data_IF_176138345996
#
_entry.id   IF_176138345996
#
_cell.length_a   1.000
_cell.length_b   1.000
_cell.length_c   1.000
_cell.angle_alpha   90.00
_cell.angle_beta   90.00
_cell.angle_gamma   90.00
#
_symmetry.space_group_name_H-M   'P 1'
#
loop_
_entity.id
_entity.type
_entity.pdbx_description
1 polymer ?
#
# COMPACT_ATOMS: atom_id res chain seq x y z
N UNK A 1 17.44 -21.90 -3.86
CA UNK A 1 17.96 -23.23 -3.61
C UNK A 1 18.46 -23.44 -2.30
N UNK A 2 19.36 -22.58 -1.54
CA UNK A 2 20.44 -23.24 -0.31
C UNK A 2 18.60 -22.76 1.53
N UNK A 3 17.93 -21.95 0.93
CA UNK A 3 16.83 -22.41 1.63
C UNK A 3 16.01 -22.76 1.12
N UNK A 4 15.54 -23.50 0.20
CA UNK A 4 14.77 -24.47 0.26
C UNK A 4 15.66 -25.77 1.03
N UNK A 5 16.35 -25.90 0.63
CA UNK A 5 16.91 -27.15 0.71
C UNK A 5 17.19 -27.38 2.03
N UNK A 6 17.39 -25.90 3.29
CA UNK A 6 17.83 -25.60 4.78
C UNK A 6 15.36 -25.31 5.09
N UNK A 7 15.08 -25.85 4.60
CA UNK A 7 13.67 -25.40 4.88
C UNK A 7 13.15 -24.48 5.19
N UNK A 8 14.04 -23.08 5.16
CA UNK A 8 13.96 -21.75 5.20
C UNK A 8 12.43 -21.51 4.29
N UNK A 9 11.44 -21.46 4.76
CA UNK A 9 10.09 -21.05 3.95
C UNK A 9 10.09 -19.17 4.50
N UNK A 10 10.34 -18.83 3.15
CA UNK A 10 9.82 -17.23 3.19
C UNK A 10 8.33 -16.87 3.00
N UNK A 11 7.79 -16.77 3.93
CA UNK A 11 5.81 -16.42 3.50
C UNK A 11 5.89 -16.19 4.84
N UNK A 12 4.38 -15.41 4.35
CA UNK A 12 3.99 -14.46 4.98
C UNK A 12 3.09 -15.13 6.24
N UNK A 13 3.09 -14.39 7.46
CA UNK A 13 2.33 -15.01 8.57
C UNK A 13 1.10 -15.39 8.05
N UNK A 14 0.62 -16.54 8.87
CA UNK A 14 -0.89 -17.30 8.49
C UNK A 14 -1.90 -15.94 8.84
N UNK A 15 -2.51 -15.75 7.93
CA UNK A 15 -3.27 -14.39 8.37
C UNK A 15 -4.79 -15.54 8.70
N UNK A 16 -5.40 -14.94 9.40
CA UNK A 16 -6.92 -15.94 10.28
C UNK A 16 -8.12 -15.74 8.91
N UNK A 17 -8.96 -16.01 9.07
CA UNK A 17 -10.07 -15.84 7.93
C UNK A 17 -10.53 -14.53 8.20
N UNK A 18 -11.16 -13.48 6.82
CA UNK A 18 -11.95 -12.81 7.51
C UNK A 18 -13.23 -12.58 7.92
N UNK A 19 -13.64 -11.79 8.65
CA UNK A 19 -15.31 -11.90 9.62
C UNK A 19 -16.33 -11.67 8.16
N UNK A 20 -15.72 -10.49 6.83
CA UNK A 20 -16.70 -10.34 6.20
C UNK A 20 -16.94 -12.01 4.71
N UNK A 21 -15.76 -12.19 4.98
CA UNK A 21 -15.60 -13.93 4.22
C UNK A 21 -16.66 -14.66 4.80
N UNK A 22 -16.43 -14.83 6.33
CA UNK A 22 -17.43 -15.88 7.39
C UNK A 22 -19.04 -15.53 7.55
N UNK A 23 -19.02 -13.99 7.07
CA UNK A 23 -20.69 -13.16 6.89
C UNK A 23 -20.97 -14.00 5.28
N UNK A 24 -20.11 -13.76 4.36
CA UNK A 24 -20.91 -14.31 3.36
C UNK A 24 -21.02 -15.87 2.75
N UNK A 25 -20.05 -16.62 3.68
CA UNK A 25 -20.72 -18.20 3.91
C UNK A 25 -21.78 -18.60 4.38
N UNK A 26 -22.16 -17.33 5.73
CA UNK A 26 -23.41 -17.89 6.43
C UNK A 26 -24.86 -18.00 5.37
N UNK A 27 -24.29 -16.44 4.90
CA UNK A 27 -25.50 -15.85 3.63
C UNK A 27 -25.53 -17.28 2.72
N UNK A 28 -24.63 -17.92 1.94
CA UNK A 28 -24.35 -18.66 1.31
C UNK A 28 -24.84 -20.20 1.68
N UNK A 29 -24.90 -20.53 3.44
CA UNK A 29 -25.21 -21.39 4.01
C UNK A 29 -27.14 -20.87 3.64
N UNK A 30 -27.59 -20.34 4.32
CA UNK A 30 -28.87 -19.60 4.30
C UNK A 30 -29.57 -19.87 2.98
N UNK A 31 -28.41 -19.47 1.74
CA UNK A 31 -29.49 -19.46 0.43
C UNK A 31 -29.44 -21.47 0.21
N UNK A 32 -28.69 -22.47 0.58
CA UNK A 32 -28.91 -23.46 0.22
C UNK A 32 -30.00 -24.48 1.44
N UNK A 33 -30.69 -23.46 2.36
CA UNK A 33 -31.66 -24.06 3.03
C UNK A 33 -31.93 -23.43 4.36
N UNK A 34 -32.31 -24.16 5.37
CA UNK A 34 -32.27 -23.84 6.85
C UNK A 34 -31.20 -24.78 7.56
N UNK A 35 -30.45 -24.07 8.42
CA UNK A 35 -29.01 -24.45 9.13
C UNK A 35 -29.72 -24.11 10.47
N UNK A 36 -28.38 -24.86 11.41
CA UNK A 36 -28.56 -25.24 12.61
C UNK A 36 -27.35 -23.90 13.11
N UNK A 37 -27.23 -22.93 13.69
CA UNK A 37 -26.16 -21.73 13.95
C UNK A 37 -25.31 -22.43 14.84
N UNK A 38 -25.26 -23.33 15.89
CA UNK A 38 -24.23 -24.16 16.55
C UNK A 38 -23.56 -25.43 15.35
N UNK A 39 -24.26 -26.20 14.77
CA UNK A 39 -23.81 -26.81 13.74
C UNK A 39 -22.69 -26.68 12.75
N UNK A 40 -23.58 -25.07 12.25
CA UNK A 40 -22.42 -24.74 11.44
C UNK A 40 -21.40 -23.63 11.75
N UNK A 41 -21.14 -23.47 13.33
CA UNK A 41 -20.00 -22.88 14.14
C UNK A 41 -18.94 -23.77 13.79
N UNK A 42 -19.25 -24.94 14.33
CA UNK A 42 -18.35 -26.33 14.65
C UNK A 42 -17.86 -26.56 13.36
N UNK A 43 -18.43 -26.52 11.72
CA UNK A 43 -18.04 -27.00 10.74
C UNK A 43 -17.14 -25.48 10.66
N UNK A 44 -17.28 -24.27 10.57
CA UNK A 44 -16.24 -23.39 10.58
C UNK A 44 -14.71 -23.32 11.01
N UNK A 45 -15.03 -24.08 12.23
CA UNK A 45 -14.02 -23.95 13.41
C UNK A 45 -13.24 -24.99 12.97
N UNK A 46 -13.60 -26.30 12.13
CA UNK A 46 -13.02 -26.98 11.79
C UNK A 46 -11.56 -26.59 10.76
N UNK A 47 -12.16 -25.74 10.03
CA UNK A 47 -10.90 -24.82 9.51
C UNK A 47 -9.90 -24.27 10.32
N UNK A 48 -8.54 -24.37 9.83
CA UNK A 48 -7.57 -22.97 10.43
C UNK A 48 -8.18 -21.70 10.10
N UNK A 49 -8.37 -21.54 9.23
CA UNK A 49 -8.76 -20.23 8.96
C UNK A 49 -9.34 -19.42 10.00
N UNK A 50 -10.15 -20.00 10.74
CA UNK A 50 -11.35 -19.97 11.44
C UNK A 50 -11.30 -20.69 13.18
N UNK A 51 -10.50 -21.00 13.10
CA UNK A 51 -10.24 -22.22 14.68
C UNK A 51 -10.32 -20.89 15.80
N UNK A 52 -9.89 -20.14 15.86
CA UNK A 52 -9.79 -18.75 16.51
C UNK A 52 -11.53 -18.17 16.54
N UNK A 53 -12.18 -18.04 15.65
CA UNK A 53 -13.88 -17.89 16.30
C UNK A 53 -14.37 -18.15 17.55
N UNK A 54 -14.78 -17.75 18.12
CA UNK A 54 -15.41 -18.03 19.58
C UNK A 54 -16.65 -17.28 19.50
N UNK A 55 -17.91 -18.18 20.61
CA UNK A 55 -19.17 -17.61 20.70
C UNK A 55 -19.89 -16.40 20.22
N UNK A 56 -18.75 -15.34 20.88
CA UNK A 56 -19.17 -13.61 20.87
C UNK A 56 -18.98 -13.53 19.88
N UNK A 57 -18.02 -13.52 18.98
CA UNK A 57 -17.70 -13.10 17.55
C UNK A 57 -18.63 -13.43 16.52
N UNK A 58 -19.24 -15.04 17.00
CA UNK A 58 -20.10 -15.93 15.99
C UNK A 58 -21.76 -15.09 16.28
N UNK A 59 -21.40 -14.47 17.24
CA UNK A 59 -23.02 -14.44 17.65
C UNK A 59 -23.22 -12.69 16.83
N UNK A 60 -22.21 -11.92 17.00
CA UNK A 60 -21.89 -10.84 15.95
C UNK A 60 -22.25 -11.05 14.83
N UNK A 61 -21.51 -12.03 14.15
CA UNK A 61 -21.47 -12.64 12.91
C UNK A 61 -23.05 -12.84 11.90
N UNK A 62 -23.69 -13.36 13.36
CA UNK A 62 -25.53 -14.03 13.11
C UNK A 62 -26.06 -12.43 13.52
N UNK A 63 -25.70 -11.66 14.14
CA UNK A 63 -26.53 -10.72 13.85
C UNK A 63 -26.39 -10.08 12.32
N UNK A 64 -25.09 -9.36 12.28
CA UNK A 64 -24.84 -8.96 11.36
C UNK A 64 -25.59 -9.23 9.88
N UNK A 65 -25.41 -10.69 9.89
CA UNK A 65 -26.15 -11.13 8.48
C UNK A 65 -27.65 -10.90 8.55
N UNK A 66 -28.00 -11.26 9.78
CA UNK A 66 -29.35 -11.27 10.20
C UNK A 66 -29.99 -9.91 9.91
N UNK A 67 -29.53 -8.77 10.56
CA UNK A 67 -29.85 -7.24 10.58
C UNK A 67 -29.16 -6.21 10.08
N UNK A 68 -28.22 -6.99 10.21
CA UNK A 68 -27.08 -5.49 9.55
C UNK A 68 -26.23 -4.96 11.01
N UNK A 69 -26.61 -5.72 12.18
CA UNK A 69 -25.91 -4.71 13.31
C UNK A 69 -26.78 -4.24 14.01
N UNK A 70 -26.12 -3.76 15.00
CA UNK A 70 -27.37 -2.78 15.87
C UNK A 70 -27.91 -0.99 14.99
N UNK A 71 -26.92 -0.84 14.58
CA UNK A 71 -27.14 0.73 13.97
C UNK A 71 -27.90 0.35 12.40
N UNK A 72 -27.79 -0.70 11.45
CA UNK A 72 -28.59 -0.59 10.79
C UNK A 72 -29.91 -1.81 10.70
N UNK A 73 -30.45 -2.01 11.81
CA UNK A 73 -31.44 -2.96 12.14
C UNK A 73 -32.78 -2.53 11.75
N UNK A 74 -32.74 -0.92 11.70
CA UNK A 74 -34.13 -0.50 11.41
C UNK A 74 -34.25 -0.39 9.84
N UNK A 75 -33.73 -0.80 8.78
CA UNK A 75 -34.08 -0.52 7.58
C UNK A 75 -33.92 -2.30 7.30
N UNK A 76 -35.02 -2.65 6.49
CA UNK A 76 -36.05 -4.12 6.15
C UNK A 76 -34.47 -4.31 5.38
N UNK A 77 -33.96 -3.98 4.12
CA UNK A 77 -32.75 -4.53 3.53
C UNK A 77 -31.56 -5.00 3.92
N UNK A 78 -31.18 -5.04 5.05
CA UNK A 78 -30.66 -5.84 6.11
C UNK A 78 -30.80 -7.13 6.70
N UNK A 79 -32.22 -6.99 6.55
CA UNK A 79 -33.02 -8.46 7.46
C UNK A 79 -32.92 -9.60 6.58
N UNK A 80 -31.50 -10.27 6.63
CA UNK A 80 -31.96 -11.35 5.30
C UNK A 80 -32.02 -12.73 6.09
N UNK A 81 -31.37 -12.95 7.22
CA UNK A 81 -32.17 -14.16 7.67
C UNK A 81 -32.61 -14.09 8.73
N UNK A 82 -33.47 -14.68 9.55
CA UNK A 82 -33.86 -14.97 10.82
C UNK A 82 -34.15 -16.20 11.75
N UNK A 83 -33.80 -16.44 12.87
CA UNK A 83 -34.45 -17.57 13.40
C UNK A 83 -35.42 -17.76 13.32
N UNK A 84 -36.12 -19.30 12.84
CA UNK A 84 -36.99 -19.72 13.46
C UNK A 84 -37.62 -20.25 14.65
N UNK A 85 -38.71 -20.47 14.85
CA UNK A 85 -39.04 -21.24 16.22
C UNK A 85 -38.85 -22.79 16.33
N UNK A 86 -38.04 -23.54 15.46
CA UNK A 86 -37.74 -24.60 15.49
C UNK A 86 -36.12 -24.38 15.39
N UNK A 87 -35.43 -23.81 15.81
CA UNK A 87 -33.84 -23.33 16.50
C UNK A 87 -33.36 -23.03 14.49
N UNK A 88 -33.89 -23.50 13.86
CA UNK A 88 -33.22 -22.99 12.30
C UNK A 88 -33.00 -21.77 11.82
N UNK A 89 -31.49 -21.22 11.42
CA UNK A 89 -31.66 -19.94 10.53
C UNK A 89 -31.99 -20.25 9.08
N UNK A 90 -32.65 -18.93 8.62
CA UNK A 90 -33.40 -19.42 7.18
C UNK A 90 -33.54 -17.92 6.51
N UNK A 91 -33.67 -17.71 5.26
CA UNK A 91 -33.50 -16.54 4.73
C UNK A 91 -35.07 -16.09 5.22
N UNK A 92 -35.17 -14.89 4.95
CA UNK A 92 -36.54 -13.96 5.22
C UNK A 92 -37.06 -13.57 4.19
N UNK A 93 -36.72 -13.59 2.86
CA UNK A 93 -37.15 -13.66 1.68
C UNK A 93 -36.12 -14.38 0.67
N UNK A 94 -37.05 -14.98 -0.03
CA UNK A 94 -36.31 -16.04 -1.52
C UNK A 94 -35.40 -14.75 -2.62
N UNK A 95 -35.88 -13.45 -2.47
CA UNK A 95 -34.72 -12.50 -3.49
C UNK A 95 -34.15 -12.43 -2.88
N UNK A 96 -33.44 -12.52 -1.52
CA UNK A 96 -31.72 -12.64 -1.02
C UNK A 96 -30.97 -13.37 -1.53
N UNK A 97 -31.44 -14.74 -1.76
CA UNK A 97 -31.10 -15.46 -2.33
C UNK A 97 -30.27 -15.45 -3.75
N UNK A 98 -31.05 -14.46 -5.07
CA UNK A 98 -31.09 -14.23 -6.45
C UNK A 98 -29.91 -12.75 -5.81
N UNK A 99 -29.87 -12.18 -4.76
CA UNK A 99 -29.05 -10.96 -4.73
C UNK A 99 -27.80 -11.25 -4.41
N UNK A 100 -27.54 -12.76 -3.30
CA UNK A 100 -26.32 -13.21 -3.24
C UNK A 100 -25.64 -13.91 -4.38
N UNK A 101 -26.08 -14.12 -5.24
CA UNK A 101 -25.41 -15.07 -6.65
C UNK A 101 -25.46 -14.15 -6.97
N UNK A 102 -25.79 -12.77 -7.57
CA UNK A 102 -25.08 -11.71 -8.19
C UNK A 102 -23.98 -11.03 -7.68
N UNK A 103 -23.84 -11.23 -6.74
CA UNK A 103 -22.79 -10.68 -5.64
C UNK A 103 -21.56 -11.26 -4.51
N UNK A 104 -21.84 -12.91 -5.05
CA UNK A 104 -21.15 -13.97 -4.26
C UNK A 104 -19.29 -13.82 -4.84
N UNK A 105 -18.48 -13.52 -4.46
CA UNK A 105 -17.17 -13.68 -4.18
C UNK A 105 -16.21 -12.89 -3.36
N UNK A 106 -15.01 -13.40 -3.30
CA UNK A 106 -14.12 -12.23 -2.52
C UNK A 106 -13.00 -11.57 -3.40
N UNK A 107 -12.88 -11.55 -4.54
CA UNK A 107 -12.05 -10.96 -5.73
C UNK A 107 -13.47 -9.55 -6.11
N UNK A 108 -12.45 -8.59 -5.71
CA UNK A 108 -13.02 -7.37 -6.06
C UNK A 108 -12.37 -6.63 -7.07
N UNK A 109 -12.77 -6.34 -8.37
CA UNK A 109 -12.24 -6.00 -9.64
C UNK A 109 -12.13 -4.17 -8.96
N UNK A 110 -11.02 -3.88 -9.02
CA UNK A 110 -10.31 -2.31 -9.39
C UNK A 110 -11.28 -2.10 -10.41
N UNK A 111 -12.20 -0.95 -10.11
CA UNK A 111 -13.13 -0.39 -10.93
C UNK A 111 -12.25 0.80 -11.40
N UNK A 112 -12.27 0.74 -13.17
CA UNK A 112 -11.57 1.63 -14.24
C UNK A 112 -12.78 2.74 -14.59
N UNK A 113 -11.92 3.48 -14.45
CA UNK A 113 -12.85 5.06 -14.88
C UNK A 113 -12.13 5.14 -16.74
N UNK A 114 -13.11 4.85 -17.75
CA UNK A 114 -12.50 5.52 -19.24
C UNK A 114 -12.27 6.96 -18.96
N UNK A 115 -11.31 7.21 -19.19
CA UNK A 115 -10.38 8.88 -20.03
C UNK A 115 -11.01 9.51 -21.70
N UNK A 116 -12.12 10.28 -21.55
CA UNK A 116 -12.14 10.57 -23.19
C UNK A 116 -12.52 12.22 -22.61
N UNK A 117 -12.09 12.55 -24.12
CA UNK A 117 -12.23 13.82 -24.51
C UNK A 117 -13.98 14.31 -24.80
N UNK A 118 -14.09 15.17 -24.80
CA UNK A 118 -15.28 15.56 -25.24
C UNK A 118 -16.11 15.37 -26.12
N UNK A 119 -15.68 15.26 -27.38
CA UNK A 119 -15.67 14.73 -28.33
C UNK A 119 -16.36 13.29 -28.49
N UNK A 120 -15.90 12.28 -27.28
CA UNK A 120 -15.82 11.15 -27.25
C UNK A 120 -14.75 10.44 -27.60
N UNK A 121 -13.37 10.82 -27.83
CA UNK A 121 -12.40 9.86 -28.27
C UNK A 121 -11.96 9.19 -26.92
N UNK A 122 -11.67 8.14 -26.82
CA UNK A 122 -11.04 7.23 -25.30
C UNK A 122 -9.73 7.47 -25.31
N UNK A 123 -8.96 7.90 -24.60
CA UNK A 123 -7.27 7.81 -24.43
C UNK A 123 -6.89 6.76 -23.43
N UNK A 124 -7.89 6.10 -22.78
CA UNK A 124 -7.62 4.53 -22.21
C UNK A 124 -8.61 4.65 -20.81
N UNK A 125 -7.80 4.11 -19.62
CA UNK A 125 -8.33 3.43 -18.20
C UNK A 125 -7.29 4.31 -17.83
N UNK A 126 -8.02 4.69 -16.09
CA UNK A 126 -7.49 5.10 -14.87
C UNK A 126 -8.23 4.56 -13.98
N UNK A 127 -7.45 4.24 -12.89
CA UNK A 127 -8.05 3.58 -11.56
C UNK A 127 -9.27 4.24 -10.88
N UNK A 128 -10.07 3.76 -10.56
CA UNK A 128 -11.26 4.97 -9.96
C UNK A 128 -10.82 5.71 -8.80
N UNK A 129 -9.99 4.68 -7.78
CA UNK A 129 -9.18 5.67 -7.31
C UNK A 129 -8.68 7.16 -7.12
N UNK A 130 -7.71 6.99 -8.25
CA UNK A 130 -7.17 8.28 -8.84
C UNK A 130 -8.05 8.92 -9.29
N UNK A 131 -9.10 8.52 -9.94
CA UNK A 131 -9.94 9.37 -10.78
C UNK A 131 -11.25 10.42 -9.77
N UNK A 132 -11.45 9.73 -8.21
CA UNK A 132 -12.02 10.14 -7.41
C UNK A 132 -11.36 10.89 -6.48
N UNK A 133 -10.39 10.79 -6.63
CA UNK A 133 -9.15 12.20 -6.04
C UNK A 133 -9.53 13.97 -6.46
N UNK A 134 -10.31 13.69 -8.18
CA UNK A 134 -10.12 14.84 -9.05
C UNK A 134 -11.20 15.44 -9.03
N UNK A 135 -11.07 16.47 -9.43
CA UNK A 135 -11.88 17.87 -9.00
C UNK A 135 -12.17 18.64 -11.07
N UNK A 136 -13.43 18.83 -10.84
CA UNK A 136 -13.50 19.93 -11.93
C UNK A 136 -12.44 20.86 -11.88
N UNK A 137 -11.37 21.10 -13.26
CA UNK A 137 -10.70 21.76 -13.44
C UNK A 137 -9.10 21.28 -13.06
N UNK A 138 -8.79 20.60 -12.14
CA UNK A 138 -7.65 19.89 -12.05
C UNK A 138 -6.64 19.28 -13.21
N UNK A 139 -5.66 19.17 -12.91
CA UNK A 139 -5.18 19.05 -14.41
C UNK A 139 -4.31 17.23 -13.73
N UNK A 140 -3.92 16.32 -14.77
CA UNK A 140 -3.38 15.55 -14.40
C UNK A 140 -2.49 14.90 -15.96
N UNK A 141 -1.49 14.18 -15.79
CA UNK A 141 -0.94 13.88 -16.99
C UNK A 141 -1.25 12.79 -17.21
N UNK A 142 -1.69 12.24 -18.75
CA UNK A 142 -2.54 10.68 -18.99
C UNK A 142 -2.08 10.90 -20.62
N UNK A 143 -1.45 9.43 -21.12
CA UNK A 143 -1.33 8.83 -22.28
C UNK A 143 -0.72 9.94 -23.01
N UNK A 144 0.59 10.34 -22.32
CA UNK A 144 1.40 11.35 -22.62
C UNK A 144 0.75 12.67 -23.21
N UNK A 145 -0.12 12.99 -22.43
CA UNK A 145 -0.54 14.54 -22.71
C UNK A 145 -1.35 15.06 -21.64
N UNK A 146 -1.13 16.60 -21.04
CA UNK A 146 -1.76 16.92 -20.71
C UNK A 146 -3.11 17.19 -19.67
N UNK A 147 -4.08 16.94 -19.14
CA UNK A 147 -5.56 16.69 -19.35
C UNK A 147 -6.08 17.84 -17.95
N UNK A 148 -7.04 18.52 -18.35
CA UNK A 148 -7.96 19.13 -17.50
C UNK A 148 -8.82 18.42 -17.19
N UNK A 149 -9.54 18.08 -16.15
CA UNK A 149 -11.57 17.70 -15.84
C UNK A 149 -12.02 18.52 -15.60
N UNK A 150 -12.72 18.42 -17.10
CA UNK A 150 -14.12 18.88 -16.98
C UNK A 150 -15.17 18.32 -16.28
N UNK A 151 -15.29 17.53 -15.92
CA UNK A 151 -16.94 16.54 -15.56
C UNK A 151 -16.12 14.91 -15.50
N UNK A 152 -16.70 14.31 -14.07
CA UNK A 152 -16.50 12.93 -14.01
C UNK A 152 -17.94 12.66 -14.04
N UNK A 153 -18.17 11.57 -14.54
CA UNK A 153 -19.29 10.59 -14.18
C UNK A 153 -18.97 9.31 -14.09
N UNK A 154 -20.00 8.45 -13.75
CA UNK A 154 -20.29 7.33 -13.04
C UNK A 154 -18.74 6.32 -13.46
N UNK A 155 -19.08 6.78 -14.69
CA UNK A 155 -17.60 5.37 -15.16
C UNK A 155 -17.00 5.95 -16.26
N UNK A 156 -16.75 7.48 -16.62
CA UNK A 156 -15.98 8.11 -17.72
C UNK A 156 -15.40 9.69 -16.68
N UNK A 157 -14.38 9.69 -16.86
CA UNK A 157 -13.32 10.97 -16.89
C UNK A 157 -13.57 11.69 -18.20
N UNK A 158 -14.20 12.89 -18.29
CA UNK A 158 -14.22 13.48 -19.35
C UNK A 158 -13.07 15.00 -19.53
N UNK A 159 -12.28 14.44 -20.60
CA UNK A 159 -11.14 15.40 -20.21
C UNK A 159 -11.04 16.73 -21.10
N UNK A 160 -10.39 17.65 -21.14
CA UNK A 160 -9.58 18.51 -22.25
C UNK A 160 -8.18 18.80 -22.00
N UNK A 161 -7.45 18.69 -23.41
CA UNK A 161 -5.83 19.10 -23.01
C UNK A 161 -6.36 20.84 -22.62
N UNK A 162 -5.01 20.50 -21.59
CA UNK A 162 -4.23 21.27 -20.46
C UNK A 162 -2.71 21.82 -20.86
N UNK A 163 -2.93 23.34 -21.03
CA UNK A 163 -1.61 23.85 -20.72
C UNK A 163 -0.88 23.79 -19.96
N UNK A 164 -0.84 23.42 -18.48
CA UNK A 164 -0.13 23.07 -17.33
C UNK A 164 0.23 21.47 -17.07
N UNK A 165 1.11 20.88 -16.64
CA UNK A 165 1.51 19.73 -16.12
C UNK A 165 0.77 19.60 -14.82
N UNK A 166 -0.08 18.63 -14.42
CA UNK A 166 -0.85 18.19 -13.34
C UNK A 166 -0.44 16.87 -12.52
N UNK A 167 -0.61 16.56 -11.68
CA UNK A 167 -0.63 15.22 -11.29
C UNK A 167 -0.93 13.59 -12.26
N UNK A 168 -0.23 12.95 -11.51
CA UNK A 168 -0.48 11.56 -12.38
C UNK A 168 -0.80 10.16 -11.95
N UNK A 169 -1.52 9.93 -12.81
CA UNK A 169 -1.65 8.33 -12.32
C UNK A 169 -1.21 7.54 -11.28
N UNK A 170 -1.29 7.03 -10.41
CA UNK A 170 -0.57 6.41 -9.79
C UNK A 170 -1.48 4.65 -9.80
N UNK A 171 -0.74 3.45 -10.43
CA UNK A 171 -1.89 2.34 -10.76
C UNK A 171 -0.84 1.74 -9.48
N UNK A 172 -1.58 1.13 -8.68
CA UNK A 172 -1.39 0.53 -7.75
C UNK A 172 -1.07 -1.04 -8.05
N UNK A 173 -0.78 -1.75 -8.72
CA UNK A 173 -0.21 -3.41 -9.11
C UNK A 173 -0.04 -3.74 -7.58
N UNK A 174 -0.37 -4.96 -7.92
CA UNK A 174 0.32 -6.27 -6.46
C UNK A 174 1.28 -5.91 -7.03
N UNK A 175 2.48 -5.68 -6.31
CA UNK A 175 4.17 -6.51 -6.33
C UNK A 175 4.08 -7.60 -5.27
N UNK A 176 4.89 -8.79 -5.74
CA UNK A 176 5.17 -9.86 -5.39
C UNK A 176 6.14 -9.10 -4.26
N UNK A 177 5.99 -9.16 -3.09
CA UNK A 177 7.27 -9.34 -1.81
C UNK A 177 8.10 -9.95 -2.14
N UNK A 178 9.06 -8.74 -2.00
CA UNK A 178 10.79 -9.48 -1.39
C UNK A 178 10.75 -10.25 -0.34
N UNK A 179 11.29 -11.55 -0.99
CA UNK A 179 11.79 -12.61 0.40
C UNK A 179 13.06 -12.14 1.52
N UNK A 180 12.56 -12.18 2.59
CA UNK A 180 13.69 -11.82 3.98
C UNK A 180 14.69 -12.36 3.66
N UNK A 181 15.14 -13.45 2.99
CA UNK A 181 16.15 -14.37 2.56
C UNK A 181 16.48 -14.04 1.56
N UNK A 182 15.91 -13.47 -0.01
CA UNK A 182 16.75 -12.64 -0.53
C UNK A 182 17.02 -11.50 -0.54
N UNK A 183 16.40 -10.65 0.30
CA UNK A 183 17.03 -9.31 0.65
C UNK A 183 18.14 -9.42 1.93
N UNK A 184 18.40 -10.21 2.80
CA UNK A 184 18.96 -10.88 3.37
C UNK A 184 20.28 -11.00 2.94
N UNK A 185 20.66 -11.87 1.73
CA UNK A 185 20.91 -12.41 0.57
C UNK A 185 21.85 -11.68 0.29
N UNK A 186 20.95 -10.47 -0.08
CA UNK A 186 21.83 -9.15 -1.59
C UNK A 186 22.52 -8.55 -0.38
N UNK A 187 21.86 -8.17 0.64
CA UNK A 187 22.88 -7.16 1.92
C UNK A 187 24.17 -7.71 2.11
N UNK A 188 23.95 -9.50 2.33
CA UNK A 188 25.12 -9.78 2.85
C UNK A 188 26.57 -9.99 1.46
N UNK A 189 25.52 -9.61 0.22
CA UNK A 189 26.46 -10.25 -0.99
C UNK A 189 27.48 -8.83 -1.54
N UNK A 190 26.61 -7.84 -0.76
CA UNK A 190 27.00 -6.16 -1.00
C UNK A 190 28.20 -5.51 0.10
N UNK A 191 27.62 -6.18 1.02
CA UNK A 191 28.80 -6.58 1.96
C UNK A 191 30.58 -7.60 2.24
N UNK A 192 30.22 -8.17 1.20
CA UNK A 192 31.26 -8.94 1.37
C UNK A 192 32.02 -8.78 -0.02
N UNK A 193 33.15 -8.25 0.19
CA UNK A 193 33.77 -7.36 -0.74
C UNK A 193 34.48 -8.35 -1.26
N UNK A 194 35.31 -9.83 -0.97
CA UNK A 194 35.94 -11.06 -1.36
C UNK A 194 35.29 -11.35 -2.23
N UNK A 195 33.99 -11.81 -1.81
CA UNK A 195 33.21 -12.03 -3.43
C UNK A 195 32.96 -11.47 -4.25
N UNK A 196 33.20 -10.27 -4.30
CA UNK A 196 32.51 -9.37 -5.55
C UNK A 196 34.01 -9.89 -7.35
N UNK A 197 34.43 -10.57 -6.85
CA UNK A 197 35.05 -11.31 -7.81
C UNK A 197 34.31 -12.00 -9.15
N UNK A 198 33.00 -12.48 -8.48
CA UNK A 198 31.94 -13.08 -9.20
C UNK A 198 31.04 -12.35 -9.88
N UNK A 199 31.00 -11.11 -9.83
CA UNK A 199 30.16 -9.97 -10.17
C UNK A 199 30.65 -9.27 -11.37
N UNK A 200 29.75 -9.09 -12.63
CA UNK A 200 30.27 -8.27 -13.58
C UNK A 200 30.89 -7.05 -13.35
N UNK A 201 32.19 -6.71 -14.21
CA UNK A 201 32.73 -5.81 -14.21
C UNK A 201 32.28 -4.39 -13.75
N UNK A 202 30.86 -4.26 -14.54
CA UNK A 202 30.38 -3.04 -14.37
C UNK A 202 29.84 -2.68 -13.30
N UNK A 203 29.36 -4.19 -12.68
CA UNK A 203 28.77 -3.81 -11.30
C UNK A 203 29.84 -4.21 -9.94
N UNK A 204 30.97 -5.00 -10.20
CA UNK A 204 32.02 -4.47 -9.12
C UNK A 204 32.51 -3.01 -8.95
N UNK A 205 32.72 -2.38 -10.33
CA UNK A 205 32.93 -1.03 -10.79
C UNK A 205 32.05 -0.15 -9.54
N UNK A 206 30.68 -0.53 -9.98
CA UNK A 206 29.58 0.49 -9.36
C UNK A 206 29.90 0.30 -7.96
N UNK A 207 30.28 -0.85 -7.50
CA UNK A 207 30.12 -1.33 -5.53
C UNK A 207 31.55 -0.77 -5.01
N UNK A 208 32.69 -0.23 -6.03
CA UNK A 208 33.97 0.34 -5.50
C UNK A 208 33.31 1.71 -5.40
N UNK A 209 33.17 2.64 -6.28
CA UNK A 209 32.93 3.45 -6.25
C UNK A 209 31.87 4.06 -5.33
N UNK A 210 30.99 3.15 -4.93
CA UNK A 210 30.15 3.34 -3.78
C UNK A 210 30.50 3.52 -2.23
N UNK A 211 31.59 2.44 -2.26
CA UNK A 211 32.48 2.26 -1.38
C UNK A 211 33.89 3.54 -0.97
N UNK A 212 34.23 3.82 -2.09
CA UNK A 212 34.86 4.84 -2.01
C UNK A 212 34.48 5.84 -1.50
N UNK A 213 32.90 6.45 -1.86
CA UNK A 213 32.32 7.43 -1.82
C UNK A 213 31.48 7.43 -0.37
N UNK A 214 31.23 6.17 -0.11
CA UNK A 214 30.06 6.64 1.00
C UNK A 214 30.57 5.01 1.84
N UNK A 215 29.73 4.40 2.15
CA UNK A 215 29.78 2.87 2.84
C UNK A 215 28.47 2.02 2.24
N UNK A 216 28.48 0.91 2.74
CA UNK A 216 28.50 -0.32 2.16
C UNK A 216 26.95 -0.86 3.10
N UNK A 217 25.89 -0.88 2.25
CA UNK A 217 25.01 -1.37 3.80
C UNK A 217 25.15 -2.58 3.76
N UNK A 218 25.45 -3.11 5.42
CA UNK A 218 25.54 -4.66 5.89
C UNK A 218 24.37 -4.59 6.83
N UNK A 219 24.75 -6.13 7.40
CA UNK A 219 23.98 -6.93 8.07
C UNK A 219 23.86 -6.34 9.93
N UNK A 220 23.06 -6.13 10.35
CA UNK A 220 23.10 -5.59 12.01
C UNK A 220 22.67 -4.14 11.78
N UNK A 221 23.24 -3.10 10.77
CA UNK A 221 23.55 -1.42 10.80
C UNK A 221 22.65 -0.75 9.91
N UNK A 222 21.57 -0.02 10.31
CA UNK A 222 21.07 1.09 9.15
C UNK A 222 21.75 2.04 8.48
N UNK A 223 22.08 1.57 7.14
CA UNK A 223 22.61 2.63 6.50
C UNK A 223 21.85 3.87 5.93
N UNK A 224 21.92 5.22 6.41
CA UNK A 224 21.52 6.03 5.50
C UNK A 224 22.14 7.53 5.05
N UNK A 225 21.89 7.45 3.83
CA UNK A 225 22.67 8.86 3.24
C UNK A 225 22.06 9.98 2.85
N UNK A 226 22.31 11.28 3.53
CA UNK A 226 21.83 12.61 2.58
C UNK A 226 22.47 13.48 1.99
N UNK A 227 22.13 14.10 0.48
CA UNK A 227 22.52 14.55 -0.31
C UNK A 227 21.79 15.51 -0.99
N UNK A 228 22.36 17.09 -1.39
CA UNK A 228 21.24 17.54 -1.83
C UNK A 228 21.44 17.25 -3.47
N UNK A 229 20.13 17.54 -3.84
CA UNK A 229 20.12 17.51 -5.55
C UNK A 229 19.07 18.04 -5.79
N UNK A 230 19.03 18.99 -7.14
CA UNK A 230 17.80 19.49 -8.28
C UNK A 230 17.70 20.56 -7.00
N UNK A 231 18.36 21.13 -6.19
CA UNK A 231 18.00 22.11 -5.06
C UNK A 231 16.59 21.96 -3.45
N UNK A 232 16.70 20.35 -3.47
CA UNK A 232 16.58 19.55 -2.25
C UNK A 232 17.44 18.93 -1.87
N UNK A 233 17.20 18.51 -0.46
CA UNK A 233 17.42 17.68 0.63
C UNK A 233 17.21 15.66 0.23
N UNK A 234 17.72 15.38 -0.20
CA UNK A 234 17.27 13.60 0.10
C UNK A 234 18.17 13.17 0.96
N UNK A 235 17.25 12.18 1.33
CA UNK A 235 17.77 11.51 3.11
C UNK A 235 17.03 9.64 2.29
N UNK A 236 18.35 8.98 1.96
CA UNK A 236 17.94 7.60 1.12
C UNK A 236 18.52 6.58 2.58
N UNK A 237 17.25 5.63 2.92
CA UNK A 237 17.33 4.45 3.77
C UNK A 237 17.17 3.28 3.12
N UNK A 238 18.39 2.64 3.72
CA UNK A 238 18.96 1.33 3.39
C UNK A 238 18.46 0.18 3.70
N UNK A 239 17.14 -0.21 3.94
CA UNK A 239 16.70 -1.47 4.68
C UNK A 239 16.31 -2.68 4.76
N UNK A 240 16.45 -2.92 3.37
CA UNK A 240 16.15 -4.26 2.65
C UNK A 240 15.23 -4.90 3.48
N UNK A 241 13.88 -4.13 3.67
CA UNK A 241 12.57 -4.60 4.15
C UNK A 241 11.79 -5.15 3.30
N UNK A 242 11.33 -4.83 2.17
CA UNK A 242 11.07 -5.10 0.60
C UNK A 242 10.11 -3.91 0.54
N UNK A 243 9.12 -3.47 -0.72
CA UNK A 243 8.72 -2.27 -0.85
C UNK A 243 7.23 -2.10 -0.27
N UNK A 244 6.79 -3.20 0.53
CA UNK A 244 5.24 -2.57 0.89
C UNK A 244 5.96 -2.10 2.66
N UNK A 245 6.94 -2.69 2.95
CA UNK A 245 7.28 -2.29 4.23
C UNK A 245 8.35 -0.85 4.29
N UNK A 246 8.85 -0.33 3.13
CA UNK A 246 9.37 0.80 2.77
C UNK A 246 8.28 2.13 2.65
N UNK A 247 7.09 1.43 1.63
CA UNK A 247 5.64 2.35 1.47
C UNK A 247 5.11 3.02 2.64
N UNK A 248 5.15 1.92 3.59
CA UNK A 248 4.44 2.18 5.43
C UNK A 248 5.45 2.74 5.84
N UNK A 249 7.05 2.84 5.80
CA UNK A 249 7.86 3.40 6.65
C UNK A 249 7.64 4.73 5.87
N UNK A 250 7.78 5.29 5.10
CA UNK A 250 8.25 6.64 4.10
C UNK A 250 6.93 7.29 4.11
N UNK A 251 5.70 6.70 4.14
CA UNK A 251 4.41 7.32 4.85
C UNK A 251 4.51 8.48 6.23
N UNK A 252 5.28 6.88 7.15
CA UNK A 252 5.49 7.15 8.62
C UNK A 252 6.17 8.45 8.83
N UNK A 253 7.04 8.23 8.61
CA UNK A 253 8.61 9.31 8.25
C UNK A 253 8.06 10.29 7.58
N UNK A 254 7.17 10.51 6.25
CA UNK A 254 6.82 11.81 5.99
C UNK A 254 6.30 12.96 6.74
N UNK A 255 5.15 12.17 7.00
CA UNK A 255 4.12 12.73 8.56
C UNK A 255 4.69 12.92 9.58
N UNK A 256 6.02 13.08 10.18
CA UNK A 256 7.07 12.81 11.30
C UNK A 256 8.04 14.10 11.04
N UNK A 257 8.29 14.25 9.77
CA UNK A 257 9.21 14.93 8.67
C UNK A 257 8.10 16.23 8.87
N UNK A 258 6.65 16.21 8.54
CA UNK A 258 5.81 17.74 8.60
C UNK A 258 5.92 17.73 9.92
N UNK A 259 5.54 17.29 10.63
CA UNK A 259 5.09 17.66 12.06
C UNK A 259 6.73 18.52 13.22
N UNK A 260 7.82 17.74 12.38
CA UNK A 260 9.11 18.89 12.72
C UNK A 260 9.32 19.79 12.30
N UNK A 261 8.81 20.33 11.05
CA UNK A 261 8.71 21.26 10.31
C UNK A 261 9.87 21.04 9.41
N UNK A 262 10.10 19.78 8.85
CA UNK A 262 11.05 19.77 7.67
C UNK A 262 10.81 19.81 6.51
N UNK A 263 9.37 20.35 6.34
CA UNK A 263 8.89 20.35 4.90
C UNK A 263 9.14 19.24 3.99
N UNK A 264 8.68 17.90 4.01
CA UNK A 264 8.96 17.02 3.09
C UNK A 264 8.30 17.28 2.30
N UNK A 265 8.26 16.78 0.32
CA UNK A 265 7.77 17.05 -0.41
C UNK A 265 7.23 15.95 -0.92
N UNK A 266 7.85 14.79 -0.94
CA UNK A 266 7.64 13.25 -1.10
C UNK A 266 8.38 12.05 -1.03
N UNK A 267 7.81 10.46 -0.74
CA UNK A 267 9.06 10.01 -0.72
C UNK A 267 8.47 8.91 -2.00
N UNK A 268 9.49 7.75 -2.52
CA UNK A 268 9.94 6.96 -3.94
C UNK A 268 10.48 5.99 -2.78
N UNK A 269 9.69 4.41 -3.10
CA UNK A 269 10.71 3.18 -2.09
C UNK A 269 10.81 2.14 -3.42
N UNK A 270 11.64 1.29 -3.04
CA UNK A 270 12.03 0.05 -3.79
C UNK A 270 11.90 -0.90 -2.54
N UNK A 271 12.06 -2.14 -3.21
CA UNK A 271 12.47 -3.42 -2.56
C UNK A 271 13.79 -3.48 -1.14
N UNK A 272 14.85 -2.54 -1.60
CA UNK A 272 16.20 -2.60 -1.11
C UNK A 272 16.28 -1.17 -0.13
N UNK A 273 15.65 0.26 -0.64
CA UNK A 273 15.65 1.31 0.03
C UNK A 273 14.47 2.12 -0.35
N UNK A 274 14.80 3.25 0.68
CA UNK A 274 13.56 4.38 0.00
C UNK A 274 14.12 5.77 0.32
N UNK A 275 13.76 6.84 -0.46
CA UNK A 275 14.18 8.17 -0.60
C UNK A 275 13.04 8.90 0.28
N UNK A 276 13.81 9.69 0.76
CA UNK A 276 12.42 11.64 1.44
C UNK A 276 13.44 12.48 0.35
N UNK A 277 12.48 13.38 0.40
CA UNK A 277 13.12 14.36 -0.01
C UNK A 277 12.30 15.71 0.79
N UNK A 278 13.04 16.70 0.87
CA UNK A 278 12.14 18.29 1.71
C UNK A 278 13.27 19.18 1.52
N UNK A 279 12.90 20.43 1.81
CA UNK A 279 13.11 21.29 1.37
C UNK A 279 14.22 21.76 2.41
N UNK A 280 14.47 20.86 3.70
CA UNK A 280 15.25 20.86 4.72
C UNK A 280 15.72 19.69 4.97
N UNK A 281 16.85 20.19 5.33
CA UNK A 281 18.15 18.64 5.66
C UNK A 281 17.82 17.90 6.89
N UNK A 282 17.74 16.70 6.78
CA UNK A 282 17.46 15.75 7.66
C UNK A 282 18.99 15.45 8.66
N UNK A 283 18.84 16.61 9.84
CA UNK A 283 20.12 16.83 10.50
C UNK A 283 20.48 14.78 11.33
N UNK A 284 19.54 14.76 11.85
CA UNK A 284 19.16 12.83 12.54
C UNK A 284 17.88 12.55 12.51
N UNK A 285 18.48 11.74 11.34
CA UNK A 285 17.77 10.15 10.37
C UNK A 285 17.30 9.00 11.52
N UNK A 286 18.40 8.97 12.86
CA UNK A 286 18.03 7.96 13.69
C UNK A 286 16.35 8.84 14.79
N UNK A 287 16.45 10.02 15.01
CA UNK A 287 15.33 10.15 15.79
C UNK A 287 14.25 10.22 14.80
N UNK A 288 14.35 10.39 13.93
CA UNK A 288 12.77 9.95 12.92
C UNK A 288 12.24 8.44 13.43
N UNK A 289 13.21 7.87 13.19
CA UNK A 289 13.33 6.01 13.35
C UNK A 289 12.66 5.13 14.75
N UNK A 290 11.96 6.35 15.58
CA UNK A 290 12.28 5.67 17.56
C UNK A 290 10.40 4.87 16.93
N UNK A 291 10.98 3.58 17.81
CA UNK A 291 9.79 2.89 18.08
C UNK A 291 8.47 3.16 17.98
N UNK A 292 8.06 4.66 19.01
CA UNK A 292 6.98 5.07 19.07
C UNK A 292 5.87 5.39 17.81
N UNK A 293 6.81 5.21 16.66
CA UNK A 293 6.55 5.77 15.15
C UNK A 293 4.86 4.46 14.84
N UNK A 294 5.06 3.04 15.24
CA UNK A 294 4.52 2.32 15.53
C UNK A 294 3.30 2.29 16.36
N UNK A 295 3.28 2.61 17.67
CA UNK A 295 2.29 2.73 18.77
C UNK A 295 0.82 3.75 18.71
N UNK A 296 1.41 5.06 18.67
CA UNK A 296 0.60 6.09 18.50
C UNK A 296 0.29 7.08 17.15
N UNK A 297 1.45 7.12 16.66
CA UNK A 297 1.00 7.65 15.26
C UNK A 297 0.60 7.07 14.13
N UNK A 298 0.88 5.84 14.11
CA UNK A 298 0.22 4.38 13.01
C UNK A 298 -1.36 4.07 13.46
N UNK A 299 -1.59 4.27 15.02
CA UNK A 299 -3.17 3.85 14.90
C UNK A 299 -4.00 5.02 14.36
N UNK A 300 -3.97 6.53 14.81
CA UNK A 300 -4.39 7.61 14.78
C UNK A 300 -4.42 7.44 13.06
N UNK A 301 -2.65 7.22 12.12
CA UNK A 301 -2.88 7.66 10.60
C UNK A 301 -3.58 6.97 10.05
N UNK A 302 -3.81 5.03 10.65
CA UNK A 302 -4.69 4.02 9.99
C UNK A 302 -6.24 5.23 10.04
N UNK A 303 -6.59 5.30 11.48
CA UNK A 303 -8.38 5.72 11.03
C UNK A 303 -8.27 6.67 10.48
N UNK A 304 -7.27 7.90 10.70
CA UNK A 304 -7.55 9.45 9.76
C UNK A 304 -7.33 8.90 7.92
N UNK A 305 -6.65 7.62 7.48
CA UNK A 305 -5.89 7.55 6.32
C UNK A 305 -7.23 6.79 5.20
N UNK A 306 -6.99 7.40 4.21
CA UNK A 306 -8.36 7.07 3.15
C UNK A 306 -8.20 5.02 3.01
N UNK A 307 -6.81 4.41 3.95
CA UNK A 307 -6.73 3.13 3.36
C UNK A 307 -7.90 2.00 4.46
N UNK A 308 -8.37 2.77 5.58
CA UNK A 308 -9.64 2.24 6.27
C UNK A 308 -10.55 1.93 6.02
N UNK A 309 -11.22 3.79 5.02
CA UNK A 309 -12.52 3.75 4.34
C UNK A 309 -12.40 2.38 3.00
N UNK A 310 -11.32 2.43 2.05
CA UNK A 310 -11.05 1.71 1.33
C UNK A 310 -10.90 0.12 1.51
N UNK A 311 -10.35 -0.28 2.92
CA UNK A 311 -11.09 -1.86 3.21
C UNK A 311 -12.17 -2.34 3.77
N UNK A 312 -12.57 -1.03 4.38
CA UNK A 312 -14.12 -1.14 4.97
C UNK A 312 -14.86 -1.09 3.25
N UNK A 313 -15.00 -0.60 2.38
CA UNK A 313 -15.09 -0.62 1.27
C UNK A 313 -15.57 -2.05 0.33
N UNK A 314 -14.26 -2.86 0.20
CA UNK A 314 -13.98 -4.54 0.31
C UNK A 314 -14.86 -5.24 1.15
N UNK A 315 -14.20 -4.84 2.48
CA UNK A 315 -15.34 -5.63 3.16
C UNK A 315 -16.53 -5.64 3.37
N UNK A 316 -17.29 -4.55 3.04
CA UNK A 316 -18.63 -3.74 2.75
C UNK A 316 -18.89 -4.45 1.83
N UNK A 317 -18.91 -4.57 0.46
CA UNK A 317 -18.88 -5.87 -0.76
C UNK A 317 -18.80 -7.20 -1.09
N UNK A 318 -18.00 -7.71 0.45
CA UNK A 318 -17.63 -9.21 0.38
C UNK A 318 -18.62 -9.42 1.20
N UNK A 319 -18.98 -8.79 2.11
CA UNK A 319 -19.87 -8.97 3.16
C UNK A 319 -21.45 -9.31 2.72
N UNK A 320 -21.91 -8.79 1.77
CA UNK A 320 -23.04 -8.28 0.74
C UNK A 320 -23.64 -7.14 1.68
N UNK A 321 -23.14 -6.21 2.45
CA UNK A 321 -23.71 -5.17 3.00
C UNK A 321 -24.20 -3.87 2.29
N UNK A 322 -22.89 -4.26 0.95
CA UNK A 322 -23.47 -2.79 0.03
C UNK A 322 -23.60 -4.19 -1.48
N UNK A 323 -24.71 -3.69 -2.01
CA UNK A 323 -24.67 -5.28 -3.17
C UNK A 323 -24.17 -3.96 -4.49
N UNK A 324 -23.04 -4.21 -5.26
CA UNK A 324 -22.90 -3.96 -6.69
C UNK A 324 -23.52 -3.88 -7.94
N UNK A 325 -23.74 -5.37 -7.55
CA UNK A 325 -25.34 -5.70 -8.61
C UNK A 325 -26.65 -6.10 -8.32
N UNK A 326 -27.59 -5.77 -8.96
CA UNK A 326 -28.88 -5.92 -8.79
C UNK A 326 -29.57 -6.24 -10.18
N UNK A 327 -30.70 -6.93 -9.80
CA UNK A 327 -31.30 -7.35 -11.03
C UNK A 327 -31.65 -6.27 -12.12
N UNK A 328 -30.84 -6.39 -13.29
CA UNK A 328 -31.01 -5.58 -14.44
C UNK A 328 -30.47 -4.08 -14.13
N UNK A 329 -29.59 -3.86 -13.05
CA UNK A 329 -28.85 -3.41 -12.80
C UNK A 329 -27.21 -3.46 -12.20
N UNK A 330 -26.09 -2.25 -12.54
CA UNK A 330 -24.93 -2.60 -11.99
C UNK A 330 -24.54 -0.97 -11.24
N UNK A 331 -24.14 -0.98 -9.95
CA UNK A 331 -24.00 0.05 -9.46
C UNK A 331 -22.64 0.81 -10.27
N UNK A 332 -22.63 1.91 -10.15
CA UNK A 332 -20.73 2.56 -10.56
C UNK A 332 -20.35 2.00 -9.21
N UNK A 333 -19.03 2.17 -9.22
CA UNK A 333 -17.90 2.45 -8.19
C UNK A 333 -18.13 3.67 -7.75
N UNK A 334 -18.63 4.93 -8.18
CA UNK A 334 -19.12 6.07 -7.34
C UNK A 334 -20.10 5.77 -6.50
N UNK A 335 -21.19 5.27 -6.78
CA UNK A 335 -22.22 4.53 -5.62
C UNK A 335 -22.07 3.84 -5.02
N UNK A 336 -20.93 3.21 -5.05
CA UNK A 336 -20.98 2.27 -4.21
C UNK A 336 -20.05 2.85 -2.85
N UNK A 337 -18.59 3.56 -3.44
CA UNK A 337 -17.91 3.99 -2.46
C UNK A 337 -18.62 5.27 -1.71
N UNK A 338 -19.73 6.19 -2.15
CA UNK A 338 -20.89 6.89 -1.66
C UNK A 338 -21.50 6.26 -0.55
N UNK A 339 -21.96 5.15 -0.90
CA UNK A 339 -22.87 4.08 0.13
C UNK A 339 -21.65 3.34 1.35
N UNK A 340 -20.73 3.05 0.25
CA UNK A 340 -19.97 2.21 1.75
C UNK A 340 -19.25 3.52 2.37
N UNK A 341 -18.97 5.12 2.05
CA UNK A 341 -18.50 5.72 2.90
C UNK A 341 -19.45 6.55 4.34
N UNK A 342 -20.97 6.79 3.67
CA UNK A 342 -22.00 6.52 4.47
C UNK A 342 -22.06 5.88 5.35
N UNK A 343 -21.99 4.68 5.43
CA UNK A 343 -22.33 3.28 6.05
C UNK A 343 -21.21 3.25 6.94
N UNK A 344 -19.73 3.42 7.12
CA UNK A 344 -18.57 3.59 7.37
C UNK A 344 -18.83 4.30 8.66
N UNK A 345 -19.29 5.70 7.93
CA UNK A 345 -19.45 7.13 9.30
C UNK A 345 -20.43 6.77 10.39
N UNK A 346 -21.60 6.06 9.88
CA UNK A 346 -22.50 5.82 10.75
C UNK A 346 -22.28 4.61 11.43
N UNK A 347 -21.51 3.78 11.39
CA UNK A 347 -20.97 2.35 11.88
C UNK A 347 -19.84 2.84 12.62
N UNK A 348 -19.02 3.58 12.39
CA UNK A 348 -17.81 4.37 13.24
C UNK A 348 -18.10 4.74 14.63
N UNK A 349 -19.50 5.78 14.18
CA UNK A 349 -20.39 6.86 15.19
C UNK A 349 -20.92 6.33 16.17
N UNK A 350 -21.82 4.86 15.70
CA UNK A 350 -23.16 4.31 16.50
C UNK A 350 -22.63 2.95 16.64
N UNK A 351 -21.32 2.47 16.12
CA UNK A 351 -21.54 0.91 16.19
C UNK A 351 -19.73 0.65 16.29
N UNK A 352 -18.83 1.21 16.73
CA UNK A 352 -17.13 1.46 16.45
C UNK A 352 -16.99 -0.09 16.42
N UNK A 353 -17.68 -1.17 17.40
CA UNK A 353 -17.29 -2.62 17.32
C UNK A 353 -17.46 -3.58 16.61
N UNK A 354 -18.43 -3.14 15.46
CA UNK A 354 -19.18 -3.62 14.49
C UNK A 354 -18.41 -4.25 13.77
N UNK A 355 -18.68 -5.96 13.32
CA UNK A 355 -17.76 -6.80 12.81
C UNK A 355 -16.99 -6.35 11.14
N UNK A 356 -17.50 -5.73 10.68
CA UNK A 356 -17.16 -4.78 9.41
C UNK A 356 -16.23 -3.81 9.61
N UNK A 357 -16.40 -3.46 10.41
CA UNK A 357 -15.09 -2.15 11.34
C UNK A 357 -13.90 -3.07 11.37
N UNK A 358 -14.40 -3.83 12.47
CA UNK A 358 -13.14 -4.94 12.92
C UNK A 358 -12.03 -5.57 11.25
N UNK A 359 -12.98 -6.37 10.59
CA UNK A 359 -12.51 -6.93 9.35
C UNK A 359 -12.02 -5.44 8.65
N UNK A 360 -11.97 -4.34 8.56
CA UNK A 360 -11.79 -3.51 7.37
C UNK A 360 -10.34 -3.06 8.39
N UNK A 361 -10.39 -3.34 9.69
CA UNK A 361 -9.22 -2.76 10.48
C UNK A 361 -7.90 -3.99 10.22
N UNK A 362 -8.39 -5.40 10.37
CA UNK A 362 -7.74 -6.83 9.71
C UNK A 362 -6.72 -6.39 8.51
N UNK A 363 -7.98 -6.17 7.50
CA UNK A 363 -7.68 -5.89 6.46
C UNK A 363 -6.34 -5.00 6.09
N UNK A 364 -6.58 -3.82 6.46
CA UNK A 364 -5.78 -2.27 6.47
C UNK A 364 -4.44 -2.81 7.19
N UNK A 365 -4.53 -3.46 8.26
CA UNK A 365 -3.48 -3.71 9.18
C UNK A 365 -2.43 -4.56 7.77
N UNK A 366 -2.96 -5.75 7.67
CA UNK A 366 -2.66 -6.94 6.52
C UNK A 366 -1.92 -6.61 5.62
N UNK A 367 -2.78 -5.27 4.52
CA UNK A 367 -1.96 -4.78 3.27
C UNK A 367 -0.93 -3.35 3.87
N UNK A 368 -1.13 -2.71 4.63
CA UNK A 368 -0.11 -2.04 5.39
C UNK A 368 1.52 -2.68 5.70
N UNK A 369 1.23 -4.04 6.17
CA UNK A 369 2.06 -3.93 6.87
C UNK A 369 2.85 -5.83 6.05
N UNK A 370 3.90 -5.45 6.39
CA UNK A 370 4.77 -6.20 7.03
C UNK A 370 5.27 -5.44 8.38
N UNK A 371 4.18 -5.48 9.67
CA UNK A 371 4.16 -4.69 10.71
C UNK A 371 5.42 -5.57 11.43
N UNK A 372 5.74 -7.09 11.37
CA UNK A 372 6.87 -7.45 12.12
C UNK A 372 8.34 -7.07 11.31
N UNK A 373 8.28 -6.94 10.23
CA UNK A 373 9.80 -6.07 9.62
C UNK A 373 9.91 -4.80 9.89
N UNK A 374 8.86 -3.86 9.80
CA UNK A 374 9.28 -3.06 10.44
C UNK A 374 9.36 -2.73 11.95
N UNK A 375 8.98 -3.51 12.51
CA UNK A 375 9.08 -3.30 14.32
C UNK A 375 10.74 -3.59 14.20
N UNK A 376 11.24 -5.13 13.44
CA UNK A 376 12.37 -5.33 13.77
C UNK A 376 13.79 -4.46 13.23
N UNK A 377 13.13 -3.33 11.76
CA UNK A 377 13.98 -2.19 11.55
C UNK A 377 13.91 -2.20 12.10
N UNK A 378 13.09 -0.93 13.00
CA UNK A 378 13.20 0.36 14.28
C UNK A 378 14.31 -0.37 15.06
N UNK A 379 13.81 -1.65 15.74
CA UNK A 379 14.76 -2.35 16.51
C UNK A 379 15.63 -2.38 16.18
N UNK A 380 16.65 -2.69 15.04
CA UNK A 380 18.27 -2.36 14.61
C UNK A 380 18.29 -0.56 14.26
N UNK A 381 17.50 0.10 13.67
CA UNK A 381 17.66 1.31 13.94
C UNK A 381 17.84 2.17 15.36
N UNK A 382 17.44 1.60 16.17
CA UNK A 382 17.57 1.40 17.70
C UNK A 382 18.66 1.34 18.06
N UNK A 383 19.31 0.41 17.41
CA UNK A 383 20.45 0.06 17.60
C UNK A 383 21.76 0.99 17.23
N UNK A 384 21.95 1.15 15.84
CA UNK A 384 23.31 1.72 14.63
C UNK A 384 22.23 1.64 13.80
N UNK A 385 21.91 3.00 13.42
CA UNK A 385 21.94 4.25 12.33
C UNK A 385 23.02 5.23 11.79
N UNK A 386 23.89 4.36 10.94
CA UNK A 386 24.84 5.30 10.33
C UNK A 386 24.34 5.80 9.37
N UNK A 387 24.97 7.28 9.75
CA UNK A 387 24.51 8.69 8.85
C UNK A 387 25.62 9.33 8.23
N UNK A 388 25.49 9.17 6.45
CA UNK A 388 26.81 9.98 6.23
C UNK A 388 25.65 11.14 5.07
N UNK A 389 26.51 11.91 5.57
CA UNK A 389 26.13 13.35 4.34
C UNK A 389 27.45 13.00 3.36
N UNK A 390 26.15 13.33 2.33
CA UNK A 390 27.48 13.37 0.64
C UNK A 390 26.99 14.57 0.00
N UNK A 391 28.38 14.96 -0.66
CA UNK A 391 28.15 16.09 -1.30
C UNK A 391 27.38 15.96 -2.66
N UNK A 392 26.68 14.77 -2.94
CA UNK A 392 26.04 14.44 -4.11
C UNK A 392 25.19 13.07 -3.99
N UNK A 393 24.25 12.57 -4.99
CA UNK A 393 24.11 11.05 -5.22
C UNK A 393 25.00 10.22 -5.39
N UNK A 394 25.27 9.01 -4.77
CA UNK A 394 25.97 7.82 -4.44
C UNK A 394 25.13 7.05 -5.18
N UNK A 395 25.84 5.85 -5.74
CA UNK A 395 25.83 4.78 -6.83
C UNK A 395 24.62 3.96 -6.58
N UNK A 396 24.56 3.30 -5.07
CA UNK A 396 23.62 2.69 -4.71
C UNK A 396 21.89 3.83 -4.30
N UNK A 397 21.99 5.04 -4.33
CA UNK A 397 20.88 5.99 -4.08
C UNK A 397 20.35 6.34 -5.87
N UNK A 398 21.04 5.36 -6.60
CA UNK A 398 20.48 5.56 -8.38
C UNK A 398 19.33 5.15 -8.21
N UNK A 399 18.82 3.80 -8.24
CA UNK A 399 17.76 2.64 -8.68
C UNK A 399 16.68 3.35 -8.39
N UNK A 400 16.89 3.88 -7.02
CA UNK A 400 15.62 4.02 -6.11
C UNK A 400 15.34 5.78 -6.62
N UNK A 401 16.12 7.38 -6.77
CA UNK A 401 16.16 8.34 -7.18
C UNK A 401 15.55 8.46 -8.85
N UNK A 402 15.87 7.29 -10.13
CA UNK A 402 15.41 6.93 -11.07
C UNK A 402 13.43 6.11 -10.67
N UNK A 403 13.15 6.29 -9.77
CA UNK A 403 11.81 5.87 -9.76
C UNK A 403 10.87 7.24 -9.48
N UNK A 404 11.43 8.22 -9.36
CA UNK A 404 10.54 9.64 -9.12
C UNK A 404 10.69 9.90 -10.55
N UNK A 405 11.32 9.63 -11.77
CA UNK A 405 11.45 10.19 -13.08
C UNK A 405 10.29 8.96 -13.49
N UNK A 406 9.93 8.14 -13.10
CA UNK A 406 9.20 7.05 -13.54
C UNK A 406 7.78 7.42 -13.55
N UNK A 407 7.48 8.03 -11.69
CA UNK A 407 6.32 8.10 -11.20
C UNK A 407 5.75 9.24 -12.25
N UNK A 408 6.70 10.27 -12.93
CA UNK A 408 6.63 11.58 -13.95
C UNK A 408 6.28 11.50 -15.09
N UNK A 409 6.76 9.98 -15.79
CA UNK A 409 6.47 10.31 -17.60
C UNK A 409 5.67 9.50 -17.61
N UNK A 410 5.16 9.18 -18.97
CA UNK A 410 4.24 8.87 -19.59
C UNK A 410 4.22 7.54 -20.44
N UNK A 411 3.73 6.68 -20.33
CA UNK A 411 4.06 5.54 -20.77
C UNK A 411 4.08 5.81 -22.41
N UNK A 412 5.37 5.23 -23.17
CA UNK A 412 5.63 5.05 -24.51
C UNK A 412 6.33 6.14 -24.76
N UNK A 413 6.83 7.00 -24.26
CA UNK A 413 7.95 7.76 -24.65
C UNK A 413 9.04 7.81 -23.55
N UNK A 414 8.88 7.47 -22.66
CA UNK A 414 9.60 7.21 -21.08
C UNK A 414 10.82 6.42 -21.32
N UNK A 415 11.13 5.74 -22.20
CA UNK A 415 11.61 5.26 -21.93
C UNK A 415 13.25 5.32 -22.59
N UNK A 416 13.16 6.93 -23.53
CA UNK A 416 14.64 7.51 -23.79
C UNK A 416 14.96 8.40 -23.04
N UNK A 417 13.39 8.70 -22.36
CA UNK A 417 14.07 10.70 -21.64
C UNK A 417 14.20 9.71 -20.32
N UNK A 418 13.86 8.74 -19.87
CA UNK A 418 14.24 7.80 -18.60
C UNK A 418 15.71 7.43 -18.52
N UNK A 419 15.77 7.14 -19.92
CA UNK A 419 17.18 6.42 -19.64
C UNK A 419 18.39 7.66 -20.08
N UNK A 420 18.08 8.85 -20.40
CA UNK A 420 19.20 9.83 -20.37
C UNK A 420 18.86 10.43 -19.05
N UNK A 421 18.06 10.83 -18.13
CA UNK A 421 18.13 10.91 -16.69
C UNK A 421 18.36 9.93 -16.15
N UNK A 422 18.36 8.79 -16.13
CA UNK A 422 19.23 7.60 -15.38
C UNK A 422 20.36 7.79 -15.82
N UNK A 423 20.95 7.90 -16.74
CA UNK A 423 22.42 8.12 -17.18
C UNK A 423 23.12 9.33 -16.65
N UNK A 424 22.10 10.18 -16.59
CA UNK A 424 23.07 11.50 -16.25
C UNK A 424 23.08 11.62 -14.57
N UNK A 425 21.77 10.80 -13.98
CA UNK A 425 21.82 10.54 -12.46
C UNK A 425 23.23 9.48 -11.94
N UNK A 426 23.36 8.18 -12.71
CA UNK A 426 24.28 7.81 -12.76
C UNK A 426 25.81 8.54 -13.02
N UNK A 427 25.91 8.85 -14.31
CA UNK A 427 27.05 9.74 -14.70
C UNK A 427 27.59 10.41 -13.38
N UNK A 428 26.64 11.37 -12.57
CA UNK A 428 26.82 12.20 -11.76
C UNK A 428 27.47 11.57 -10.46
N UNK A 429 27.22 10.03 -10.21
CA UNK A 429 27.15 9.45 -8.78
C UNK A 429 28.57 8.52 -9.46
N UNK A 430 29.15 8.32 -10.69
CA UNK A 430 30.31 7.72 -10.97
C UNK A 430 31.28 8.55 -11.01
N UNK A 431 30.85 10.06 -11.05
CA UNK A 431 31.82 10.67 -11.12
C UNK A 431 33.17 10.97 -10.06
N UNK A 432 34.11 10.34 -10.25
CA UNK A 432 35.44 10.79 -9.16
C UNK A 432 35.91 11.78 -9.34
N UNK A 433 35.89 12.81 -8.40
CA UNK A 433 36.57 14.34 -8.26
C UNK A 433 38.05 14.34 -8.37
N UNK A 434 39.32 14.42 -9.09
CA UNK A 434 40.50 14.75 -8.71
C UNK A 434 40.73 14.59 -7.84
N UNK A 435 41.78 14.52 -6.62
CA UNK A 435 41.92 14.63 -5.29
C UNK A 435 42.35 16.00 -5.62
N UNK A 436 41.61 17.38 -4.57
CA UNK A 436 41.91 18.48 -4.64
C UNK A 436 43.23 18.84 -4.63
N UNK A 437 44.07 19.75 -5.22
CA UNK A 437 45.05 19.45 -5.20
C UNK A 437 45.70 20.56 -3.97
N UNK A 438 44.86 21.32 -3.14
CA UNK A 438 45.08 22.37 -2.17
C UNK A 438 45.58 21.48 -1.31
N UNK A 439 45.26 20.17 -0.63
CA UNK A 439 45.46 19.82 0.58
C UNK A 439 47.07 19.61 0.64
N UNK A 440 47.90 19.51 -0.42
CA UNK A 440 49.53 19.38 -0.57
C UNK A 440 49.85 20.30 0.40
N UNK A 441 49.43 21.50 -0.19
CA UNK A 441 50.20 23.12 0.58
C UNK A 441 49.88 23.50 1.80
N UNK A 442 49.57 22.67 3.10
CA UNK A 442 48.98 22.80 4.28
C UNK A 442 50.20 22.39 5.09
N UNK A 443 51.17 21.75 4.94
CA UNK A 443 51.74 20.93 5.83
C UNK A 443 53.57 21.43 5.66
N UNK A 444 54.17 22.70 5.78
CA UNK A 444 55.43 22.72 6.30
C UNK A 444 55.29 23.56 7.47
#
# INVERSE_FOLDING_TARGET
EQAVEAGQRDGEAFRPGGLDVLAQHVMARACCGPFDGDALLEEVRSSSAYDWIDPAIWARVLSFVGNGGYALRAYDRFQRITLGRDGLWRLTHPDHAARFRLNAGIIIDSEMVDVRFRNGRSLGRVEENFAAGLRPGQTFRFAGLDLEVEVMRDTELVVRAAKKTGQIPSYMGQRLPLTTHLAGRVQALLADRAGWGQFPDDVREWLEVQGWRSELPGPGRLLVESFPHEGKHFTVFYCFEGWPAHQSLGMLLTRRMEQRGLSPMGFVANDYSFAVWSLRPVDDPAALLSSDILADEFTEWVEDSYLLKRAFREVAVISGLVERQQPGQRKSGRQVTFSTDLIYDVLRKHEPDHVLIEAAWADARARMTDIGRLADLLERAGREVRHVVLDRVSPLAVPVLVMIGRESLPQGQADDELLLEAEGIASAAMRIDPPCEDACQRGV
#
